data_IF_257099838611
#
_entry.id   IF_257099838611
#
_cell.length_a   1.000
_cell.length_b   1.000
_cell.length_c   1.000
_cell.angle_alpha   90.00
_cell.angle_beta   90.00
_cell.angle_gamma   90.00
#
_symmetry.space_group_name_H-M   'P 1'
#
loop_
_entity.id
_entity.type
_entity.pdbx_description
1 polymer ?
#
# COMPACT_ATOMS: atom_id res chain seq x y z
N UNK A 1 -57.89 5.64 32.41
CA UNK A 1 -58.05 6.40 31.37
C UNK A 1 -57.01 5.75 30.56
N UNK A 2 -57.07 5.86 29.14
CA UNK A 2 -55.81 6.21 28.48
C UNK A 2 -54.73 4.59 28.26
N UNK A 3 -54.90 4.29 27.16
CA UNK A 3 -53.69 3.22 27.01
C UNK A 3 -52.34 3.49 25.68
N UNK A 4 -51.62 3.44 25.47
CA UNK A 4 -50.31 3.66 24.28
C UNK A 4 -49.89 2.29 24.24
N UNK A 5 -50.22 1.57 23.95
CA UNK A 5 -49.55 1.13 22.52
C UNK A 5 -48.33 0.65 21.89
N UNK A 6 -47.81 0.08 21.75
CA UNK A 6 -47.26 -0.90 20.33
C UNK A 6 -45.30 -0.24 20.13
N UNK A 7 -44.58 -1.30 20.16
CA UNK A 7 -45.08 -2.43 18.98
C UNK A 7 -43.60 -3.60 19.19
N UNK A 8 -44.22 -4.63 19.20
CA UNK A 8 -43.37 -5.63 18.37
C UNK A 8 -42.47 -5.35 17.37
N UNK A 9 -41.34 -5.96 17.36
CA UNK A 9 -40.42 -5.89 16.21
C UNK A 9 -38.91 -7.10 16.43
N UNK A 10 -39.00 -8.04 15.17
CA UNK A 10 -38.98 -9.02 15.50
C UNK A 10 -36.91 -9.14 15.57
N UNK A 11 -36.92 -9.89 16.31
CA UNK A 11 -35.14 -10.27 16.90
C UNK A 11 -34.49 -11.26 15.38
N UNK A 12 -34.70 -10.90 14.71
CA UNK A 12 -33.37 -11.49 13.73
C UNK A 12 -32.40 -10.05 13.15
N UNK A 13 -31.22 -10.30 13.58
CA UNK A 13 -30.27 -9.35 12.81
C UNK A 13 -28.71 -9.33 13.29
N UNK A 14 -27.91 -10.51 12.87
CA UNK A 14 -26.62 -10.18 13.27
C UNK A 14 -25.64 -11.99 12.65
N UNK A 15 -25.63 -12.39 11.41
CA UNK A 15 -25.67 -13.60 10.99
C UNK A 15 -23.82 -13.90 10.83
N UNK A 16 -23.42 -15.01 10.79
CA UNK A 16 -22.36 -15.55 10.66
C UNK A 16 -21.51 -15.04 9.26
N UNK A 17 -21.34 -13.82 9.31
CA UNK A 17 -20.30 -13.19 7.94
C UNK A 17 -19.32 -12.74 8.15
N UNK A 18 -18.54 -12.49 9.29
CA UNK A 18 -17.71 -11.84 9.04
C UNK A 18 -16.45 -12.63 9.35
N UNK A 19 -16.46 -13.91 9.33
CA UNK A 19 -15.91 -15.30 9.12
C UNK A 19 -15.40 -15.73 7.89
N UNK A 20 -16.48 -15.72 6.88
CA UNK A 20 -16.19 -16.41 5.47
C UNK A 20 -15.75 -15.54 4.60
N UNK A 21 -15.66 -14.37 4.89
CA UNK A 21 -14.67 -12.83 4.11
C UNK A 21 -13.45 -13.16 4.36
N UNK A 22 -12.69 -13.13 5.73
CA UNK A 22 -11.49 -13.55 5.77
C UNK A 22 -10.92 -14.61 5.56
N UNK A 23 -11.38 -15.82 5.73
CA UNK A 23 -10.96 -17.24 4.82
C UNK A 23 -10.83 -17.04 3.52
N UNK A 24 -11.76 -16.98 2.80
CA UNK A 24 -11.57 -16.46 1.09
C UNK A 24 -10.72 -15.77 0.47
N UNK A 25 -10.31 -14.54 1.43
CA UNK A 25 -9.26 -13.70 1.46
C UNK A 25 -8.06 -14.43 1.52
N UNK A 26 -7.85 -15.01 2.47
CA UNK A 26 -6.84 -16.05 3.04
C UNK A 26 -5.98 -17.07 2.28
N UNK A 27 -7.27 -17.84 1.37
CA UNK A 27 -7.00 -18.68 0.37
C UNK A 27 -6.34 -17.63 -0.70
N UNK A 28 -7.71 -16.89 -1.28
CA UNK A 28 -7.00 -15.99 -2.69
C UNK A 28 -5.00 -16.13 -2.44
N UNK A 29 -5.31 -15.60 -1.56
CA UNK A 29 -4.29 -14.16 -1.27
C UNK A 29 -2.52 -15.35 -1.58
N UNK A 30 -2.83 -16.77 -0.48
CA UNK A 30 -1.93 -17.87 -0.31
C UNK A 30 -1.34 -18.19 -1.76
N UNK A 31 -3.18 -18.38 -2.45
CA UNK A 31 -2.99 -19.36 -3.81
C UNK A 31 -1.85 -17.95 -5.05
N UNK A 32 -2.52 -16.80 -4.71
CA UNK A 32 -1.28 -15.53 -5.31
C UNK A 32 -0.36 -15.56 -5.39
N UNK A 33 0.08 -15.81 -4.16
CA UNK A 33 1.37 -15.67 -3.53
C UNK A 33 2.38 -16.92 -4.42
N UNK A 34 1.62 -18.33 -4.36
CA UNK A 34 2.25 -19.00 -5.09
C UNK A 34 1.88 -19.23 -6.40
N UNK A 35 1.38 -18.71 -6.79
CA UNK A 35 0.98 -18.17 -8.62
C UNK A 35 2.23 -17.07 -8.81
N UNK A 36 2.41 -16.63 -7.93
CA UNK A 36 3.42 -15.15 -8.32
C UNK A 36 5.14 -15.88 -8.45
N UNK A 37 4.91 -16.53 -7.08
CA UNK A 37 6.73 -17.18 -6.26
C UNK A 37 6.51 -18.29 -8.25
N UNK A 38 6.02 -18.76 -8.34
CA UNK A 38 5.87 -20.11 -9.73
C UNK A 38 6.41 -19.50 -11.13
N UNK A 39 5.78 -18.18 -11.58
CA UNK A 39 6.08 -17.17 -12.88
C UNK A 39 6.91 -16.53 -12.62
N UNK A 40 7.31 -16.33 -10.97
CA UNK A 40 8.74 -14.91 -11.07
C UNK A 40 10.02 -16.32 -11.55
N UNK A 41 10.26 -17.42 -10.97
CA UNK A 41 10.96 -18.78 -11.03
C UNK A 41 11.20 -19.04 -12.74
N UNK A 42 9.81 -19.02 -13.11
CA UNK A 42 9.94 -19.32 -14.93
C UNK A 42 10.75 -18.24 -15.34
N UNK A 43 10.61 -17.15 -15.38
CA UNK A 43 10.62 -16.09 -16.14
C UNK A 43 12.26 -15.91 -15.64
N UNK A 44 12.89 -16.65 -14.82
CA UNK A 44 14.30 -16.48 -14.35
C UNK A 44 14.95 -17.91 -15.14
N UNK A 45 14.36 -18.71 -15.06
CA UNK A 45 15.03 -19.72 -15.87
C UNK A 45 14.97 -19.75 -17.03
N UNK A 46 13.86 -18.76 -17.87
CA UNK A 46 13.40 -18.64 -19.09
C UNK A 46 14.79 -17.23 -19.29
N UNK A 47 15.05 -16.79 -18.54
CA UNK A 47 16.05 -15.58 -19.03
C UNK A 47 18.05 -16.18 -18.50
N UNK A 48 17.58 -17.94 -18.13
CA UNK A 48 19.37 -17.78 -17.90
C UNK A 48 19.55 -18.30 -16.73
N UNK A 49 18.70 -18.07 -15.25
CA UNK A 49 18.98 -17.69 -14.16
C UNK A 49 18.78 -18.34 -12.99
N UNK A 50 18.85 -18.97 -12.36
CA UNK A 50 18.84 -20.09 -10.93
C UNK A 50 19.59 -19.32 -10.08
N UNK A 51 18.23 -18.93 -8.96
CA UNK A 51 19.05 -18.10 -7.83
C UNK A 51 18.31 -18.58 -6.95
N UNK A 52 19.35 -18.64 -5.52
CA UNK A 52 18.09 -19.28 -4.16
C UNK A 52 17.19 -18.52 -4.16
N UNK A 53 15.63 -18.89 -3.47
CA UNK A 53 14.72 -18.29 -2.87
C UNK A 53 15.25 -17.64 -1.83
N UNK A 54 16.11 -17.24 -1.21
CA UNK A 54 16.52 -16.70 0.06
C UNK A 54 17.55 -15.58 -0.52
N UNK A 55 17.90 -15.82 -1.35
CA UNK A 55 18.35 -14.64 -2.21
C UNK A 55 17.50 -13.91 -2.79
N UNK A 56 16.72 -14.15 -4.01
CA UNK A 56 15.36 -13.73 -4.08
C UNK A 56 14.99 -12.71 -3.22
N UNK A 57 14.27 -13.41 -2.09
CA UNK A 57 13.63 -12.82 -1.00
C UNK A 57 14.42 -11.56 -0.40
N UNK A 58 15.82 -11.74 -0.18
CA UNK A 58 16.61 -10.32 0.47
C UNK A 58 16.33 -9.54 -0.32
N UNK A 59 17.21 -9.63 -1.60
CA UNK A 59 17.55 -8.78 -2.49
C UNK A 59 15.88 -7.96 -2.65
N UNK A 60 14.93 -8.38 -2.85
CA UNK A 60 13.25 -7.69 -2.98
C UNK A 60 13.44 -7.27 -1.67
N UNK A 61 13.37 -7.71 -0.66
CA UNK A 61 13.18 -6.89 0.64
C UNK A 61 14.39 -6.27 0.69
N UNK A 62 15.26 -5.96 0.82
CA UNK A 62 16.52 -5.24 0.40
C UNK A 62 15.82 -3.39 -0.29
N UNK A 63 15.18 -3.56 -1.68
CA UNK A 63 14.43 -2.97 -2.34
C UNK A 63 13.16 -2.31 -1.53
N UNK A 64 13.82 -1.49 -0.92
CA UNK A 64 12.34 -0.22 0.01
C UNK A 64 13.27 1.15 -0.65
N UNK A 65 12.19 1.79 -0.25
CA UNK A 65 11.69 3.42 -0.74
C UNK A 65 11.70 4.16 0.68
N UNK A 66 12.34 4.97 1.31
CA UNK A 66 12.73 5.52 2.17
C UNK A 66 12.14 7.38 1.77
N UNK A 67 11.14 7.41 2.70
CA UNK A 67 10.20 8.95 2.05
C UNK A 67 11.13 10.35 3.59
N UNK A 68 11.58 10.97 2.59
CA UNK A 68 11.85 12.40 3.69
C UNK A 68 11.35 13.35 3.06
N UNK A 69 10.79 13.95 4.17
CA UNK A 69 10.54 15.40 3.87
C UNK A 69 11.27 15.99 4.32
N UNK A 70 11.40 17.29 3.68
CA UNK A 70 12.45 18.06 3.82
C UNK A 70 11.78 20.03 3.32
N UNK A 71 11.74 20.51 4.49
CA UNK A 71 11.10 21.76 3.58
C UNK A 71 9.70 22.09 2.51
N UNK A 72 8.94 21.03 3.11
CA UNK A 72 7.41 20.97 2.34
C UNK A 72 8.04 20.33 0.69
N UNK A 73 9.17 19.93 0.67
CA UNK A 73 9.16 18.66 -0.65
C UNK A 73 9.40 17.31 0.14
N UNK A 74 9.02 16.26 -0.60
CA UNK A 74 8.73 14.89 -0.05
C UNK A 74 9.59 14.53 -1.36
N UNK A 75 10.59 13.78 -0.84
CA UNK A 75 11.41 12.72 -1.61
C UNK A 75 11.33 11.76 -1.39
N UNK A 76 11.28 10.32 -1.85
CA UNK A 76 11.24 9.06 -1.79
C UNK A 76 12.66 8.73 -2.21
N UNK A 77 13.73 8.29 -1.44
CA UNK A 77 14.94 7.44 -2.35
C UNK A 77 14.77 5.99 -1.71
N UNK A 78 14.89 5.35 -2.90
CA UNK A 78 14.80 4.12 -3.14
C UNK A 78 16.39 3.46 -2.67
N UNK A 79 16.54 2.51 -1.69
CA UNK A 79 17.68 1.78 -1.25
C UNK A 79 18.30 1.53 -2.52
N UNK A 80 19.84 1.14 -2.66
CA UNK A 80 20.58 0.96 -3.27
C UNK A 80 20.50 -0.72 -3.74
N UNK A 81 20.18 -1.03 -4.84
CA UNK A 81 19.95 -2.11 -5.46
C UNK A 81 21.49 -2.87 -5.72
N UNK A 82 21.42 -3.74 -5.03
CA UNK A 82 22.77 -4.75 -4.89
C UNK A 82 22.49 -6.26 -5.10
N UNK A 83 23.14 -7.16 -5.59
CA UNK A 83 23.18 -8.57 -5.65
C UNK A 83 22.24 -8.88 -7.09
N UNK A 84 21.20 -9.41 -7.15
CA UNK A 84 20.48 -10.31 -7.85
C UNK A 84 19.28 -9.34 -8.30
N UNK A 85 19.32 -8.52 -7.32
CA UNK A 85 18.03 -7.61 -7.80
C UNK A 85 17.84 -7.11 -9.25
N UNK A 86 18.63 -6.69 -9.83
CA UNK A 86 18.67 -5.98 -10.87
C UNK A 86 18.63 -7.17 -12.07
N UNK A 87 18.76 -8.58 -11.82
CA UNK A 87 18.56 -9.69 -12.84
C UNK A 87 17.22 -9.67 -12.68
N UNK A 88 16.47 -9.74 -11.68
CA UNK A 88 15.24 -10.24 -11.45
C UNK A 88 14.01 -9.14 -12.18
N UNK A 89 14.37 -7.51 -12.36
CA UNK A 89 14.03 -6.64 -12.56
C UNK A 89 13.74 -6.79 -14.06
N UNK A 90 14.97 -7.53 -14.80
CA UNK A 90 15.20 -7.62 -16.32
C UNK A 90 14.36 -8.83 -16.64
N UNK A 91 14.37 -10.15 -15.84
CA UNK A 91 13.67 -10.80 -15.96
C UNK A 91 12.41 -10.84 -16.30
N UNK A 92 11.73 -10.28 -15.46
CA UNK A 92 10.22 -9.84 -15.69
C UNK A 92 9.73 -8.72 -16.24
N UNK A 93 11.07 -8.15 -16.89
CA UNK A 93 10.43 -7.11 -18.10
C UNK A 93 10.40 -5.64 -17.27
N UNK A 94 10.51 -5.59 -16.41
CA UNK A 94 10.00 -4.47 -15.39
C UNK A 94 11.10 -3.52 -15.48
N UNK A 95 11.07 -2.05 -15.89
CA UNK A 95 12.02 -1.46 -15.34
C UNK A 95 11.95 -1.03 -14.02
N UNK A 96 13.67 -0.92 -13.56
CA UNK A 96 13.74 -0.65 -12.34
C UNK A 96 13.68 0.93 -11.42
N UNK A 97 12.81 0.96 -11.07
CA UNK A 97 11.80 2.03 -9.96
C UNK A 97 13.47 3.08 -9.95
N UNK A 98 13.50 4.40 -10.53
CA UNK A 98 14.09 5.46 -10.16
C UNK A 98 14.76 5.73 -8.54
N UNK A 99 15.83 5.77 -8.39
CA UNK A 99 16.51 5.69 -7.22
C UNK A 99 15.75 7.17 -6.34
N UNK A 100 15.98 8.21 -7.31
CA UNK A 100 14.82 9.45 -5.99
C UNK A 100 13.42 10.03 -7.24
N UNK A 101 12.57 9.67 -6.30
CA UNK A 101 11.58 10.22 -6.97
C UNK A 101 10.81 11.27 -6.13
N UNK A 102 10.52 12.81 -6.87
CA UNK A 102 9.46 13.54 -6.34
C UNK A 102 8.50 13.67 -6.19
N UNK A 103 7.86 13.13 -4.97
CA UNK A 103 6.31 12.90 -4.33
C UNK A 103 5.79 14.18 -3.82
N UNK A 104 4.90 14.84 -5.33
CA UNK A 104 3.91 16.55 -5.07
C UNK A 104 4.04 16.32 -3.52
N UNK A 105 4.21 17.51 -3.31
CA UNK A 105 4.66 18.56 -1.94
C UNK A 105 2.90 18.41 -2.22
N UNK A 106 2.39 18.18 -0.77
CA UNK A 106 1.29 18.32 -0.23
C UNK A 106 0.76 20.03 -0.02
N UNK A 107 0.10 20.52 -1.01
CA UNK A 107 -0.34 22.03 -0.87
C UNK A 107 -0.65 22.35 0.77
N UNK A 108 0.18 23.31 1.09
CA UNK A 108 0.13 23.44 2.94
C UNK A 108 -1.30 24.13 2.88
N UNK A 109 -2.51 24.03 3.16
CA UNK A 109 -3.21 24.55 3.62
C UNK A 109 -2.64 25.95 4.78
N UNK A 110 -2.25 26.70 3.89
CA UNK A 110 -2.69 28.25 4.54
C UNK A 110 -3.80 28.53 5.40
N UNK A 111 -3.91 28.44 6.69
CA UNK A 111 -4.98 28.36 7.40
C UNK A 111 -4.77 30.13 7.94
N UNK A 112 -5.01 30.88 7.01
CA UNK A 112 -5.28 32.53 6.71
C UNK A 112 -5.97 32.55 7.97
N UNK A 113 -5.57 32.41 9.08
CA UNK A 113 -6.07 33.27 10.39
C UNK A 113 -5.45 35.02 10.07
N UNK A 114 -6.52 35.94 9.58
CA UNK A 114 -6.53 36.86 10.66
C UNK A 114 -6.79 38.39 9.25
N UNK A 115 -7.99 38.62 9.31
CA UNK A 115 -8.34 39.91 9.17
C UNK A 115 -8.78 40.49 10.49
N UNK A 116 -8.41 41.85 11.26
CA UNK A 116 -8.64 42.29 11.93
C UNK A 116 -9.39 43.44 11.73
N UNK A 117 -10.95 43.01 11.34
CA UNK A 117 -11.98 44.65 11.15
C UNK A 117 -12.53 45.21 13.10
N UNK A 118 -10.73 46.25 13.40
CA UNK A 118 -11.23 47.09 14.65
C UNK A 118 -11.72 48.26 13.82
N UNK A 119 -12.55 48.68 14.88
CA UNK A 119 -13.24 49.76 14.06
C UNK A 119 -14.25 50.47 13.19
N UNK A 120 -15.37 51.03 13.27
CA UNK A 120 -15.38 52.52 14.20
C UNK A 120 -17.30 52.42 13.97
N UNK A 121 -17.60 53.08 15.43
CA UNK A 121 -18.74 54.46 15.33
C UNK A 121 -19.45 54.28 14.13
N UNK A 122 -21.13 53.92 14.38
CA UNK A 122 -21.88 54.79 14.75
C UNK A 122 -22.90 54.63 14.87
#
# INVERSE_FOLDING_TARGET
MAISLQQTGPHISGGPHAKDQTIRGHVFYSFLALVLRKELDWRLVGAGHCFEWAEIKQDLKALQGVTIEENGRRLTIRSQSKGICGKIFQAVGVAMPPTIRDVEAIPEKSDGSANKIRGSFN
#
